data_IF_352154082938
#
_entry.id   IF_352154082938
#
_cell.length_a   1.000
_cell.length_b   1.000
_cell.length_c   1.000
_cell.angle_alpha   90.00
_cell.angle_beta   90.00
_cell.angle_gamma   90.00
#
_symmetry.space_group_name_H-M   'P 1'
#
loop_
_entity.id
_entity.type
_entity.pdbx_description
1 polymer ?
#
# COMPACT_ATOMS: atom_id res chain seq x y z
N UNK A 1 -15.01 3.89 -3.22
CA UNK A 1 -14.97 2.63 -2.95
C UNK A 1 -13.85 3.30 -1.70
N UNK A 2 -13.97 2.81 -0.34
CA UNK A 2 -13.04 2.60 0.57
C UNK A 2 -11.25 2.93 -0.07
N UNK A 3 -10.75 3.16 0.88
CA UNK A 3 -9.33 2.88 0.49
C UNK A 3 -8.76 1.69 0.78
N UNK A 4 -9.01 1.47 2.03
CA UNK A 4 -9.13 -0.39 1.99
C UNK A 4 -9.21 -1.07 1.19
N UNK A 5 -10.42 -0.99 0.86
CA UNK A 5 -11.45 -1.78 -0.43
C UNK A 5 -10.09 -1.32 -1.47
N UNK A 6 -9.07 -0.33 -2.41
CA UNK A 6 -9.05 -0.47 -3.65
C UNK A 6 -7.88 -1.21 -3.37
N UNK A 7 -6.73 -0.95 -2.63
CA UNK A 7 -5.81 -1.94 -1.36
C UNK A 7 -5.89 -3.35 -1.77
N UNK A 8 -7.11 -3.97 -1.39
CA UNK A 8 -7.27 -5.17 -1.30
C UNK A 8 -7.61 -5.91 -2.78
N UNK A 9 -8.26 -4.96 -3.50
CA UNK A 9 -8.68 -5.50 -5.24
C UNK A 9 -7.83 -5.68 -5.91
N UNK A 10 -6.51 -4.61 -5.50
CA UNK A 10 -5.14 -4.55 -6.60
C UNK A 10 -4.14 -5.64 -6.04
N UNK A 11 -4.48 -5.98 -4.74
CA UNK A 11 -3.50 -7.27 -4.16
C UNK A 11 -4.26 -8.51 -5.42
N UNK A 12 -5.63 -8.66 -5.39
CA UNK A 12 -6.22 -9.65 -6.10
C UNK A 12 -5.90 -9.72 -7.14
N UNK A 13 -5.67 -8.46 -7.73
CA UNK A 13 -5.93 -8.56 -9.30
C UNK A 13 -4.28 -9.20 -9.60
N UNK A 14 -3.25 -8.50 -8.76
CA UNK A 14 -1.39 -8.67 -8.98
C UNK A 14 -1.26 -10.57 -7.95
N UNK A 15 -2.59 -10.73 -7.54
CA UNK A 15 -2.25 -12.14 -6.54
C UNK A 15 -1.04 -11.64 -5.55
N UNK A 16 -1.01 -10.63 -4.81
CA UNK A 16 -0.75 -10.50 -3.89
C UNK A 16 -1.05 -11.07 -2.85
N UNK A 17 -0.27 -11.63 -1.52
CA UNK A 17 -0.79 -11.84 -0.38
C UNK A 17 -0.68 -10.98 0.93
N UNK A 18 -1.51 -10.70 1.67
CA UNK A 18 -1.69 -9.72 2.74
C UNK A 18 -0.04 -10.28 3.48
N UNK A 19 0.56 -11.17 3.96
CA UNK A 19 1.92 -11.62 4.03
C UNK A 19 2.98 -11.06 3.39
N UNK A 20 2.50 -11.59 2.03
CA UNK A 20 3.76 -10.40 1.01
C UNK A 20 4.01 -8.94 1.56
N UNK A 21 2.90 -8.88 1.88
CA UNK A 21 3.19 -7.34 1.25
C UNK A 21 3.25 -6.45 2.73
N UNK A 22 3.07 -7.46 3.74
CA UNK A 22 3.51 -7.26 4.89
C UNK A 22 4.79 -7.21 5.45
N UNK A 23 5.50 -8.42 4.86
CA UNK A 23 7.12 -8.90 5.19
C UNK A 23 7.47 -7.78 3.97
N UNK A 24 7.22 -7.52 3.20
CA UNK A 24 8.31 -6.48 2.00
C UNK A 24 8.11 -4.66 2.64
N UNK A 25 6.97 -4.61 3.29
CA UNK A 25 6.74 -3.21 3.94
C UNK A 25 7.19 -3.34 5.35
N UNK A 26 7.47 -4.19 5.90
CA UNK A 26 7.55 -4.46 7.42
C UNK A 26 6.40 -3.67 8.14
N UNK A 27 5.46 -4.03 7.67
CA UNK A 27 4.31 -3.95 7.91
C UNK A 27 3.85 -4.74 8.73
N UNK A 28 3.85 -5.08 10.16
CA UNK A 28 2.57 -6.08 11.15
C UNK A 28 1.55 -6.73 10.33
N UNK A 29 1.66 -8.12 10.04
CA UNK A 29 0.48 -8.62 9.42
C UNK A 29 -0.66 -7.86 9.81
N UNK A 30 -0.91 -8.15 11.18
CA UNK A 30 -2.05 -7.67 11.49
C UNK A 30 -2.89 -6.09 11.44
N UNK A 31 -1.63 -4.81 11.47
CA UNK A 31 -2.31 -3.74 11.38
C UNK A 31 -2.24 -3.70 9.75
N UNK A 32 -1.79 -4.60 9.32
CA UNK A 32 -1.89 -4.60 7.65
C UNK A 32 -4.04 -5.46 7.26
N UNK A 33 -3.89 -6.13 8.05
CA UNK A 33 -5.29 -6.78 7.64
C UNK A 33 -6.49 -6.00 8.75
N UNK A 34 -6.33 -5.77 9.70
CA UNK A 34 -7.21 -4.57 10.35
C UNK A 34 -7.58 -3.58 9.30
N UNK A 35 -6.32 -2.35 8.32
CA UNK A 35 -6.67 -1.84 7.72
C UNK A 35 -7.26 -2.35 6.57
N UNK A 36 -6.83 -3.62 5.63
CA UNK A 36 -8.24 -3.96 4.55
C UNK A 36 -9.05 -4.51 4.93
N UNK A 37 -9.36 -4.70 6.50
CA UNK A 37 -10.88 -4.86 7.10
C UNK A 37 -11.48 -3.74 7.53
N UNK A 38 -10.49 -2.52 6.96
CA UNK A 38 -11.62 -0.73 7.43
C UNK A 38 -11.72 -0.64 9.23
N UNK A 39 -11.28 -1.20 10.23
CA UNK A 39 -11.04 -1.64 11.57
C UNK A 39 -9.58 -0.53 11.71
N UNK A 40 -9.23 0.12 11.02
CA UNK A 40 -7.63 0.78 11.32
C UNK A 40 -7.33 1.46 10.17
N UNK A 41 -6.30 1.97 10.56
CA UNK A 41 -5.52 3.01 9.63
C UNK A 41 -3.90 2.45 9.49
N UNK A 42 -2.86 2.58 8.46
CA UNK A 42 -1.82 2.74 8.43
C UNK A 42 -1.09 3.97 8.62
N UNK A 43 -0.46 3.78 9.09
CA UNK A 43 0.90 4.78 9.24
C UNK A 43 1.52 5.25 7.93
N UNK A 44 1.69 6.81 7.70
CA UNK A 44 2.44 7.73 6.41
C UNK A 44 3.68 6.65 6.09
N UNK A 45 4.58 6.42 7.02
CA UNK A 45 5.91 5.51 6.65
C UNK A 45 5.65 4.43 6.31
N UNK A 46 4.47 3.66 6.44
CA UNK A 46 4.07 2.57 5.94
C UNK A 46 3.57 2.76 4.74
N UNK A 47 2.86 3.59 4.45
CA UNK A 47 2.56 4.07 3.01
C UNK A 47 3.43 4.73 1.82
N UNK A 48 4.76 5.21 2.63
CA UNK A 48 5.87 5.80 2.05
C UNK A 48 6.79 4.22 1.71
N UNK A 49 6.58 3.45 2.25
CA UNK A 49 7.48 2.02 1.93
C UNK A 49 6.76 1.30 0.87
N UNK A 50 5.10 1.53 0.69
CA UNK A 50 4.01 0.56 0.01
C UNK A 50 4.43 1.04 -1.30
N UNK A 51 4.89 2.53 -1.66
CA UNK A 51 4.93 3.53 -2.95
C UNK A 51 6.08 3.13 -2.96
N UNK A 52 7.10 3.24 -2.22
CA UNK A 52 8.70 2.97 -2.98
C UNK A 52 8.29 1.29 -3.81
N UNK A 53 7.96 0.53 -3.24
CA UNK A 53 8.08 -1.36 -3.67
C UNK A 53 6.71 -1.22 -4.86
N UNK A 54 5.54 -0.33 -4.11
CA UNK A 54 4.50 -0.80 -5.23
C UNK A 54 3.88 0.71 -5.72
N UNK A 55 4.60 1.32 -6.59
CA UNK A 55 3.95 2.81 -6.76
C UNK A 55 3.03 2.41 -7.66
N UNK A 56 2.39 1.33 -8.31
CA UNK A 56 1.00 1.19 -8.66
C UNK A 56 0.22 0.69 -7.84
N UNK A 57 0.19 0.50 -6.79
CA UNK A 57 -0.92 -0.25 -5.92
C UNK A 57 -1.09 0.89 -5.14
N UNK A 58 -0.29 2.10 -4.58
CA UNK A 58 -0.63 3.06 -3.95
C UNK A 58 -1.33 4.00 -4.92
N UNK A 59 -1.06 3.81 -6.20
CA UNK A 59 -1.64 5.09 -7.32
C UNK A 59 -2.75 4.62 -7.16
N UNK A 60 -3.15 2.98 -7.47
CA UNK A 60 -4.86 2.58 -7.44
C UNK A 60 -5.74 2.70 -6.22
N UNK A 61 -4.58 2.38 -5.42
CA UNK A 61 -5.37 3.34 -4.12
C UNK A 61 -5.83 4.30 -4.03
N UNK A 62 -5.03 4.99 -4.21
CA UNK A 62 -5.74 6.86 -4.37
C UNK A 62 -6.30 7.05 -5.73
N UNK A 63 -6.78 6.24 -6.77
CA UNK A 63 -6.93 6.50 -8.15
C UNK A 63 -6.69 7.58 -8.77
N UNK A 64 -4.87 7.95 -8.42
CA UNK A 64 -4.17 7.94 -9.27
C UNK A 64 -3.93 8.03 -9.95
N UNK A 65 -3.02 8.78 -11.62
CA UNK A 65 -2.12 7.78 -12.07
C UNK A 65 -0.96 7.47 -11.67
N UNK A 66 -0.07 6.02 -12.17
CA UNK A 66 1.03 5.75 -11.24
C UNK A 66 2.11 6.53 -11.60
N UNK A 67 2.46 7.55 -12.82
CA UNK A 67 3.34 8.29 -12.82
C UNK A 67 3.30 9.43 -11.81
N UNK A 68 2.53 9.82 -11.07
CA UNK A 68 2.04 10.69 -9.72
C UNK A 68 3.26 10.04 -8.79
N UNK A 69 3.23 8.44 -8.40
CA UNK A 69 3.45 7.80 -7.16
C UNK A 69 4.89 7.75 -7.71
N UNK A 70 5.81 7.66 -8.58
CA UNK A 70 6.97 7.86 -8.87
C UNK A 70 7.93 8.67 -8.44
N UNK A 71 7.29 9.85 -8.36
CA UNK A 71 7.59 11.47 -8.44
C UNK A 71 8.21 11.62 -6.69
N UNK A 72 8.22 10.75 -5.46
CA UNK A 72 8.74 10.97 -4.47
C UNK A 72 10.19 10.74 -4.06
N UNK A 73 10.75 12.01 -4.43
CA UNK A 73 12.13 11.58 -4.03
C UNK A 73 12.66 11.45 -2.91
N UNK A 74 13.09 9.99 -3.36
CA UNK A 74 14.28 9.14 -1.87
C UNK A 74 15.04 10.70 -1.51
N UNK A 75 15.12 11.10 -0.49
CA UNK A 75 16.25 12.40 -0.17
C UNK A 75 16.78 11.09 0.77
N UNK A 76 17.92 10.46 0.18
CA UNK A 76 18.60 9.84 0.95
C UNK A 76 19.52 11.41 1.97
N UNK A 77 18.87 11.37 3.33
CA UNK A 77 19.68 11.44 4.33
C UNK A 77 20.28 11.18 5.48
#
# INVERSE_FOLDING_TARGET
>A
MPLAKRMRRYMQIKNLSAQEVAEKCGIPLSELQNFLDGIGAIDSMHFETLNSIWPELVAYTFNVDASVCTDFPITKH
#
